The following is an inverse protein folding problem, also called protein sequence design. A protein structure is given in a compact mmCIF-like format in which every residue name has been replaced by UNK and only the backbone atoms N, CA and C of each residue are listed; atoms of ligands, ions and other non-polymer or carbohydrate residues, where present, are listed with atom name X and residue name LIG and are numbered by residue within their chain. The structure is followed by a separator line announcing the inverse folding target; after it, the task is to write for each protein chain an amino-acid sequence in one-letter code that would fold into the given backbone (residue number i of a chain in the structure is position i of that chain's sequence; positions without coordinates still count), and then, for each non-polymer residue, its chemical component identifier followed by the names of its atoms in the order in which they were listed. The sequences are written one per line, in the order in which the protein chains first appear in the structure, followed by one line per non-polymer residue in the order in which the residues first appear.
data_IF_377017514079
#
_entry.id   IF_377017514079
#
_cell.length_a   1.000
_cell.length_b   1.000
_cell.length_c   1.000
_cell.angle_alpha   90.00
_cell.angle_beta   90.00
_cell.angle_gamma   90.00
#
_symmetry.space_group_name_H-M   'P 1'
#
loop_
_entity.id
_entity.type
_entity.pdbx_description
1 polymer ?
#
# COMPACT_ATOMS: atom_id res chain seq x y z
N UNK A 1 9.66 -18.57 -0.07
CA UNK A 1 8.20 -17.95 0.19
C UNK A 1 7.42 -17.72 -0.59
N UNK A 2 6.32 -18.80 -1.02
CA UNK A 2 5.17 -18.44 -2.30
C UNK A 2 5.33 -17.94 -2.76
N UNK A 3 6.21 -17.02 -3.81
CA UNK A 3 5.33 -15.80 -3.84
C UNK A 3 3.70 -15.85 -4.73
N UNK A 4 2.74 -15.28 -4.02
CA UNK A 4 1.56 -15.32 -4.02
C UNK A 4 0.74 -13.82 -4.88
N UNK A 5 1.08 -13.46 -5.66
CA UNK A 5 0.62 -12.68 -6.62
C UNK A 5 -0.60 -12.41 -6.54
N UNK A 6 -1.34 -11.36 -5.64
CA UNK A 6 -2.49 -10.96 -5.98
C UNK A 6 -2.91 -10.25 -6.67
N UNK A 7 -3.95 -9.72 -7.56
CA UNK A 7 -4.76 -9.19 -8.51
C UNK A 7 -5.25 -8.39 -7.58
N UNK A 8 -5.18 -6.73 -7.70
CA UNK A 8 -5.36 -5.43 -7.20
C UNK A 8 -5.68 -4.55 -8.31
N UNK A 9 -6.57 -3.62 -8.28
CA UNK A 9 -7.11 -2.18 -8.77
C UNK A 9 -7.15 -1.26 -8.26
N UNK A 10 -5.83 -0.48 -8.53
CA UNK A 10 -6.40 1.07 -8.12
C UNK A 10 -6.42 2.07 -9.00
N UNK A 11 -7.40 3.20 -8.71
CA UNK A 11 -7.70 4.14 -9.81
C UNK A 11 -8.27 3.56 -10.80
N UNK A 12 -8.51 1.95 -11.54
CA UNK A 12 -8.55 1.85 -12.65
C UNK A 12 -7.35 0.80 -13.04
N UNK A 13 -6.66 0.97 -12.61
CA UNK A 13 -4.93 0.35 -12.81
C UNK A 13 -5.27 -0.66 -12.19
N UNK A 14 -4.77 -1.87 -13.23
CA UNK A 14 -4.93 -3.50 -12.36
C UNK A 14 -3.23 -3.77 -12.25
N UNK A 15 -2.88 -3.28 -10.79
CA UNK A 15 -1.96 -4.40 -10.20
C UNK A 15 -1.65 -5.97 -9.82
N UNK A 16 -0.03 -5.97 -9.50
CA UNK A 16 0.07 -6.97 -9.00
C UNK A 16 0.91 -7.14 -7.42
N UNK A 17 0.24 -7.55 -6.52
CA UNK A 17 0.31 -7.43 -5.18
C UNK A 17 0.61 -8.38 -4.39
N UNK A 18 2.08 -8.27 -3.54
CA UNK A 18 2.12 -9.66 -3.01
C UNK A 18 1.19 -9.79 -1.81
N UNK A 19 0.88 -11.35 -0.92
CA UNK A 19 -0.09 -11.40 0.02
C UNK A 19 0.99 -10.97 0.96
N UNK A 20 -0.29 -9.64 1.87
CA UNK A 20 0.84 -9.28 3.01
C UNK A 20 1.29 -8.09 3.02
N UNK A 21 1.46 -7.32 1.20
CA UNK A 21 1.80 -5.83 1.03
C UNK A 21 0.72 -5.21 1.37
N UNK A 22 1.15 -3.92 2.26
CA UNK A 22 0.23 -3.15 2.61
C UNK A 22 -0.22 -2.57 1.39
N UNK A 23 -1.44 -1.90 1.10
CA UNK A 23 -2.03 -1.01 0.35
C UNK A 23 -1.63 0.15 -0.06
N UNK A 24 -0.82 0.95 0.63
CA UNK A 24 -0.04 2.27 0.78
C UNK A 24 0.93 1.89 -0.14
N UNK A 25 1.90 0.31 -0.02
CA UNK A 25 2.95 0.16 -0.22
C UNK A 25 2.88 0.19 -2.24
N UNK A 26 1.66 -0.93 -2.48
CA UNK A 26 1.35 -0.93 -3.45
C UNK A 26 0.94 0.43 -4.30
N UNK A 27 0.25 0.71 -4.13
CA UNK A 27 -0.10 2.77 -4.22
C UNK A 27 1.08 3.20 -4.40
N UNK A 28 2.06 3.38 -3.94
CA UNK A 28 3.26 4.22 -3.60
C UNK A 28 4.37 3.69 -5.19
N UNK A 29 4.64 2.01 -5.04
CA UNK A 29 4.98 1.27 -6.13
C UNK A 29 4.01 1.74 -7.61
N UNK A 30 3.04 2.05 -7.72
CA UNK A 30 2.36 2.46 -9.06
C UNK A 30 2.47 3.83 -8.75
N UNK A 31 2.98 4.60 -7.95
CA UNK A 31 2.90 6.14 -8.33
C UNK A 31 2.16 7.01 -8.05
N UNK A 32 0.63 6.51 -7.18
CA UNK A 32 -0.49 6.84 -6.60
C UNK A 32 -0.18 7.20 -5.08
N UNK A 33 0.21 8.58 -5.05
CA UNK A 33 0.21 9.45 -3.75
C UNK A 33 -0.97 9.32 -2.89
N UNK A 34 -0.86 8.43 -1.76
CA UNK A 34 -2.01 8.18 -0.59
C UNK A 34 -1.74 9.43 0.58
N UNK A 35 -2.02 10.63 1.07
CA UNK A 35 -1.96 11.50 1.91
C UNK A 35 -1.86 10.24 3.03
N UNK A 36 -0.45 11.09 3.80
CA UNK A 36 -0.64 9.84 5.05
C UNK A 36 0.93 10.99 6.02
N UNK A 37 0.81 11.15 7.46
CA UNK A 37 1.23 11.60 8.37
C UNK A 37 2.05 10.48 9.24
N UNK A 38 0.95 9.35 9.78
CA UNK A 38 2.04 8.66 10.95
C UNK A 38 2.21 7.10 10.10
N UNK A 39 2.57 7.08 8.84
CA UNK A 39 3.01 5.93 7.93
C UNK A 39 4.69 6.61 7.28
N UNK A 40 5.73 5.67 7.93
CA UNK A 40 6.61 5.63 7.39
C UNK A 40 7.04 4.06 6.99
N UNK A 41 8.14 3.83 6.26
CA UNK A 41 7.98 2.58 5.60
C UNK A 41 9.21 1.49 6.64
N UNK A 42 9.87 2.40 6.99
CA UNK A 42 11.25 1.80 8.05
C UNK A 42 10.66 2.01 9.54
N UNK A 43 9.34 2.16 9.99
CA UNK A 43 9.03 2.61 11.17
C UNK A 43 7.84 1.92 10.93
N UNK A 44 7.30 1.66 12.74
CA UNK A 44 6.04 0.36 13.26
C UNK A 44 4.75 1.33 12.31
N UNK A 45 4.06 0.69 12.01
CA UNK A 45 2.88 1.28 11.97
C UNK A 45 1.67 1.72 13.37
N UNK A 46 1.43 3.23 13.45
CA UNK A 46 0.94 3.83 14.52
C UNK A 46 -0.56 3.96 14.09
N UNK A 47 -0.60 4.20 13.03
CA UNK A 47 -2.57 4.14 12.54
C UNK A 47 -3.74 5.42 13.04
N UNK A 48 -2.71 5.90 13.61
CA UNK A 48 -3.16 7.70 14.25
C UNK A 48 -3.71 8.46 13.75
N UNK A 49 -2.88 8.96 12.28
CA UNK A 49 -3.62 10.08 11.81
C UNK A 49 -5.00 10.05 10.81
N UNK A 50 -5.42 8.82 10.84
CA UNK A 50 -6.57 8.40 9.46
C UNK A 50 -6.67 9.22 8.15
N UNK A 51 -5.48 9.88 7.50
CA UNK A 51 -5.64 10.87 6.73
C UNK A 51 -5.26 9.71 5.29
N UNK A 52 -5.15 8.09 5.59
CA UNK A 52 -4.95 7.37 4.23
C UNK A 52 -6.00 6.68 4.02
N UNK A 53 -7.06 7.36 4.28
CA UNK A 53 -8.40 6.59 4.56
C UNK A 53 -9.12 6.66 2.86
#
# INVERSE_FOLDING_TARGET
MSDDLLNIEINGVALQARKGQMIIQAADAAGIPVPRFCYHDKLSVAANCRMCL
#
